data_IF_645170150109
#
_entry.id   IF_645170150109
#
_cell.length_a   1.000
_cell.length_b   1.000
_cell.length_c   1.000
_cell.angle_alpha   90.00
_cell.angle_beta   90.00
_cell.angle_gamma   90.00
#
_symmetry.space_group_name_H-M   'P 1'
#
loop_
_entity.id
_entity.type
_entity.pdbx_description
1 polymer ?
#
# COMPACT_ATOMS: atom_id res chain seq x y z
N UNK A 1 -21.28 42.60 5.30
CA UNK A 1 -21.17 41.58 4.71
C UNK A 1 -20.63 40.75 5.95
N UNK A 2 -21.45 39.00 6.15
CA UNK A 2 -20.45 38.48 7.47
C UNK A 2 -19.56 38.17 6.94
N UNK A 3 -18.31 38.37 6.99
CA UNK A 3 -16.79 37.87 7.12
C UNK A 3 -16.76 36.56 7.89
N UNK A 4 -17.86 35.43 7.27
CA UNK A 4 -17.72 34.07 7.87
C UNK A 4 -16.09 33.49 6.99
N UNK A 5 -14.93 33.33 7.68
CA UNK A 5 -13.58 33.21 6.62
C UNK A 5 -14.08 31.92 6.07
N UNK A 6 -14.86 31.02 6.83
CA UNK A 6 -14.93 29.64 6.10
C UNK A 6 -15.80 29.74 4.77
N UNK A 7 -17.22 30.77 5.26
CA UNK A 7 -17.90 30.80 3.86
C UNK A 7 -16.95 31.14 2.65
N UNK A 8 -16.51 32.49 2.95
CA UNK A 8 -15.70 32.88 1.99
C UNK A 8 -14.75 31.90 1.34
N UNK A 9 -13.67 31.23 2.19
CA UNK A 9 -12.57 30.00 1.68
C UNK A 9 -13.49 29.37 0.89
N UNK A 10 -14.50 28.38 1.01
CA UNK A 10 -15.75 27.48 0.42
C UNK A 10 -16.15 27.94 -1.15
N UNK A 11 -16.05 29.00 -0.84
CA UNK A 11 -16.75 30.20 -2.29
C UNK A 11 -15.65 30.65 -3.09
N UNK A 12 -14.55 30.64 -2.50
CA UNK A 12 -13.30 31.12 -3.52
C UNK A 12 -12.73 29.78 -3.57
N UNK A 13 -12.67 28.87 -2.62
CA UNK A 13 -11.77 27.40 -3.52
C UNK A 13 -12.86 26.61 -4.51
N UNK A 14 -14.05 26.93 -4.19
CA UNK A 14 -15.36 26.18 -5.66
C UNK A 14 -15.66 26.70 -6.44
N UNK A 15 -15.50 28.22 -6.58
CA UNK A 15 -15.08 29.22 -8.03
C UNK A 15 -13.70 28.58 -8.48
N UNK A 16 -12.58 28.16 -7.96
CA UNK A 16 -11.32 28.40 -8.36
C UNK A 16 -11.38 26.66 -9.34
N UNK A 17 -11.80 25.80 -8.23
CA UNK A 17 -12.40 24.63 -9.09
C UNK A 17 -12.78 24.18 -9.84
N UNK A 18 -14.41 25.16 -10.12
CA UNK A 18 -15.36 24.84 -11.20
C UNK A 18 -14.80 24.95 -12.34
N UNK A 19 -13.67 26.23 -12.63
CA UNK A 19 -13.82 26.70 -13.82
C UNK A 19 -12.38 26.71 -14.66
N UNK A 20 -12.01 25.14 -14.83
CA UNK A 20 -10.67 24.78 -15.49
C UNK A 20 -11.51 23.62 -15.58
N UNK A 21 -10.92 23.94 -17.51
CA UNK A 21 -10.85 22.84 -17.98
C UNK A 21 -10.51 21.26 -17.69
N UNK A 22 -11.31 20.36 -18.14
CA UNK A 22 -10.85 18.94 -17.61
C UNK A 22 -9.78 18.73 -18.82
N UNK A 23 -8.97 17.34 -17.96
CA UNK A 23 -8.78 16.92 -19.23
C UNK A 23 -8.39 15.39 -18.98
N UNK A 24 -8.79 14.38 -19.74
CA UNK A 24 -9.33 13.32 -19.54
C UNK A 24 -7.57 12.42 -19.58
N UNK A 25 -6.62 12.77 -19.55
CA UNK A 25 -5.32 12.18 -19.49
C UNK A 25 -5.25 12.53 -18.17
N UNK A 26 -4.33 11.28 -17.84
CA UNK A 26 -3.92 10.94 -16.37
C UNK A 26 -2.38 11.83 -16.57
N UNK A 27 -2.08 13.07 -14.96
CA UNK A 27 -0.60 13.23 -14.95
C UNK A 27 0.28 12.83 -15.13
N UNK A 28 1.39 12.56 -16.25
CA UNK A 28 2.47 11.38 -16.05
C UNK A 28 4.17 12.24 -16.39
N UNK A 29 5.04 11.31 -14.85
CA UNK A 29 5.72 12.28 -15.47
C UNK A 29 6.82 11.36 -15.64
N UNK A 30 6.67 9.83 -15.88
CA UNK A 30 7.35 8.54 -16.83
C UNK A 30 7.51 9.12 -18.46
N UNK A 31 7.98 8.10 -18.72
CA UNK A 31 8.03 7.86 -20.00
C UNK A 31 7.33 6.59 -21.45
N UNK A 32 6.22 6.03 -20.05
CA UNK A 32 5.14 5.44 -20.88
C UNK A 32 4.21 6.00 -21.41
N UNK A 33 3.37 5.64 -22.64
CA UNK A 33 2.06 5.68 -22.84
C UNK A 33 0.94 6.35 -21.74
N UNK A 34 0.02 7.77 -21.86
CA UNK A 34 -0.78 7.60 -21.31
C UNK A 34 -2.48 7.50 -22.33
N UNK A 35 -3.25 7.31 -21.96
CA UNK A 35 -4.77 6.98 -22.60
C UNK A 35 -5.49 7.76 -22.11
N UNK A 36 -6.38 7.92 -23.76
CA UNK A 36 -7.29 8.99 -23.69
C UNK A 36 -8.89 8.55 -22.55
N UNK A 37 -9.12 8.89 -21.55
CA UNK A 37 -10.28 8.21 -20.98
C UNK A 37 -11.67 9.00 -21.61
N UNK A 38 -12.45 7.88 -22.31
CA UNK A 38 -13.31 8.25 -22.81
C UNK A 38 -14.50 7.19 -23.01
N UNK A 39 -16.01 7.39 -22.83
CA UNK A 39 -16.87 5.96 -22.70
C UNK A 39 -16.77 5.05 -23.42
N UNK A 40 -15.97 5.54 -24.62
CA UNK A 40 -15.62 4.52 -25.59
C UNK A 40 -14.64 3.24 -25.48
N UNK A 41 -13.87 3.78 -24.36
CA UNK A 41 -12.97 3.07 -23.98
C UNK A 41 -12.92 2.41 -22.66
N UNK A 42 -14.18 2.21 -22.27
CA UNK A 42 -14.69 1.49 -20.93
C UNK A 42 -14.90 -0.20 -21.79
N UNK A 43 -14.31 -0.77 -21.05
CA UNK A 43 -14.59 -2.34 -21.43
C UNK A 43 -15.26 -2.95 -20.29
N UNK A 44 -16.30 -3.79 -20.78
CA UNK A 44 -17.10 -4.61 -19.82
C UNK A 44 -16.63 -5.56 -19.03
N UNK A 45 -16.08 -5.57 -17.70
CA UNK A 45 -15.89 -7.18 -16.98
C UNK A 45 -17.29 -8.38 -16.65
N UNK A 46 -16.32 -9.03 -17.98
CA UNK A 46 -17.61 -10.29 -18.05
C UNK A 46 -16.82 -11.50 -17.26
N UNK A 47 -18.77 -12.05 -16.99
CA UNK A 47 -18.42 -13.14 -16.27
C UNK A 47 -17.77 -14.13 -17.00
N UNK A 48 -16.81 -15.45 -16.01
CA UNK A 48 -16.19 -16.37 -16.33
C UNK A 48 -16.44 -17.47 -15.37
N UNK A 49 -16.07 -18.54 -16.17
CA UNK A 49 -17.30 -19.94 -15.17
C UNK A 49 -15.69 -20.09 -13.84
N UNK A 50 -14.66 -19.89 -14.31
CA UNK A 50 -13.31 -20.50 -13.21
C UNK A 50 -12.54 -19.63 -12.88
N UNK A 51 -12.47 -19.25 -11.60
CA UNK A 51 -12.08 -17.68 -11.13
C UNK A 51 -10.67 -18.47 -10.84
N UNK A 52 -9.80 -17.45 -11.02
CA UNK A 52 -8.35 -18.17 -10.48
C UNK A 52 -8.46 -17.85 -9.06
N UNK A 53 -7.10 -18.67 -8.57
CA UNK A 53 -6.69 -18.50 -7.14
C UNK A 53 -5.72 -17.19 -7.18
N UNK A 54 -6.10 -16.45 -5.94
CA UNK A 54 -5.32 -14.91 -5.59
C UNK A 54 -5.06 -15.47 -4.11
N UNK A 55 -3.89 -14.90 -4.09
CA UNK A 55 -3.42 -14.33 -2.70
C UNK A 55 -3.42 -13.17 -2.51
N UNK A 56 -3.74 -12.32 -1.75
CA UNK A 56 -4.16 -11.15 -1.15
C UNK A 56 -2.60 -11.03 0.03
N UNK A 57 -1.63 -9.66 -0.21
CA UNK A 57 -0.93 -9.67 0.63
C UNK A 57 -1.28 -8.06 1.01
N UNK A 58 -0.86 -7.80 2.56
CA UNK A 58 -1.12 -6.66 3.29
C UNK A 58 -0.53 -6.67 4.54
N UNK A 59 0.34 -5.23 5.16
CA UNK A 59 1.08 -5.25 6.25
C UNK A 59 0.67 -4.00 6.72
N UNK A 60 -0.18 -4.38 8.42
CA UNK A 60 0.14 -3.50 9.06
C UNK A 60 1.00 -3.50 9.98
N UNK A 61 1.22 -1.75 10.62
CA UNK A 61 2.52 -1.82 12.11
C UNK A 61 1.35 -0.70 13.00
N UNK A 62 2.14 -0.47 14.25
CA UNK A 62 1.56 0.39 15.11
C UNK A 62 2.74 0.44 15.99
N UNK A 63 3.20 2.21 16.01
CA UNK A 63 3.83 2.78 16.99
C UNK A 63 3.57 2.23 18.47
N UNK A 64 4.42 1.54 19.10
CA UNK A 64 4.72 1.39 20.56
C UNK A 64 5.39 2.64 21.00
N UNK A 65 6.40 2.91 20.97
CA UNK A 65 7.40 3.86 21.34
C UNK A 65 7.75 5.04 20.51
N UNK A 66 7.80 6.59 20.72
CA UNK A 66 8.63 7.31 19.44
C UNK A 66 9.28 8.51 20.33
N UNK A 67 10.36 8.40 19.83
CA UNK A 67 11.43 9.82 20.15
C UNK A 67 11.88 10.75 18.64
N UNK A 68 12.85 11.47 18.96
CA UNK A 68 12.81 12.29 17.37
C UNK A 68 14.30 11.62 16.96
N UNK A 69 14.71 10.88 17.75
CA UNK A 69 16.04 9.86 16.82
C UNK A 69 15.68 8.42 17.41
N UNK A 70 14.80 7.70 17.65
CA UNK A 70 14.27 6.33 17.47
C UNK A 70 13.02 6.28 17.00
N UNK A 71 12.33 5.25 17.06
CA UNK A 71 11.07 4.74 16.87
C UNK A 71 10.91 2.90 17.17
N UNK A 72 10.07 2.30 17.87
CA UNK A 72 9.57 1.34 18.11
C UNK A 72 8.03 0.78 17.58
N UNK A 73 8.40 -0.48 16.90
CA UNK A 73 7.34 -0.54 16.11
C UNK A 73 6.65 -2.06 16.15
N UNK A 74 5.86 -2.30 16.58
CA UNK A 74 5.20 -3.71 16.14
C UNK A 74 4.68 -3.80 14.59
N UNK A 75 4.79 -4.59 13.88
CA UNK A 75 4.69 -4.93 12.57
C UNK A 75 4.07 -6.32 12.57
N UNK A 76 3.08 -6.37 11.90
CA UNK A 76 2.48 -7.70 11.03
C UNK A 76 2.40 -7.56 9.46
N UNK A 77 2.77 -8.45 8.77
CA UNK A 77 2.26 -8.71 7.33
C UNK A 77 1.44 -10.57 7.20
N UNK A 78 0.58 -10.20 6.46
CA UNK A 78 -0.49 -11.07 6.45
C UNK A 78 -0.56 -11.49 4.62
N UNK A 79 -1.15 -12.82 4.82
CA UNK A 79 -1.54 -13.16 2.76
C UNK A 79 -2.75 -13.82 3.68
N UNK A 80 -3.99 -14.23 2.27
CA UNK A 80 -5.40 -14.56 2.70
C UNK A 80 -5.16 -15.57 1.08
N UNK A 81 -5.81 -16.73 0.76
CA UNK A 81 -5.88 -16.91 -0.14
C UNK A 81 -7.37 -16.97 -0.32
N UNK A 82 -8.27 -17.39 -1.77
CA UNK A 82 -9.38 -17.14 -2.01
C UNK A 82 -9.18 -17.94 -3.92
N UNK A 83 -10.43 -18.36 -3.68
CA UNK A 83 -10.59 -18.63 -5.54
C UNK A 83 -12.19 -18.48 -5.73
N UNK A 84 -12.80 -17.36 -6.51
CA UNK A 84 -13.84 -16.57 -6.15
C UNK A 84 -14.13 -16.24 -5.20
N UNK A 85 -15.65 -16.85 -4.67
CA UNK A 85 -16.37 -16.13 -3.39
C UNK A 85 -15.36 -17.39 -1.98
N UNK A 86 -14.63 -18.26 -2.62
CA UNK A 86 -14.25 -19.36 -1.57
C UNK A 86 -12.78 -19.09 -0.94
N UNK A 87 -12.48 -18.89 0.31
CA UNK A 87 -11.41 -18.95 0.81
C UNK A 87 -10.94 -20.54 0.97
N UNK A 88 -9.84 -20.57 0.77
CA UNK A 88 -8.83 -21.59 0.48
C UNK A 88 -7.66 -21.53 1.79
N UNK A 89 -7.46 -22.16 2.17
CA UNK A 89 -6.67 -23.44 3.44
C UNK A 89 -5.40 -23.00 2.64
N UNK A 90 -4.71 -21.45 3.40
CA UNK A 90 -2.95 -21.84 3.07
C UNK A 90 -2.25 -23.28 3.49
N UNK A 91 -0.84 -23.26 3.12
CA UNK A 91 -0.26 -24.52 3.57
C UNK A 91 0.81 -23.82 4.62
N UNK A 92 1.43 -23.13 4.56
CA UNK A 92 2.04 -22.55 5.74
C UNK A 92 1.10 -21.27 6.20
N UNK A 93 1.77 -20.68 7.61
CA UNK A 93 0.86 -20.22 8.64
C UNK A 93 1.43 -18.90 7.71
N UNK A 94 -0.42 -17.73 7.59
CA UNK A 94 -0.76 -17.08 6.95
C UNK A 94 -0.04 -15.30 7.18
N UNK A 95 0.39 -15.54 8.63
CA UNK A 95 0.46 -14.53 9.43
C UNK A 95 2.38 -14.58 10.16
N UNK A 96 3.28 -13.26 9.86
CA UNK A 96 4.31 -13.31 10.43
C UNK A 96 4.23 -11.69 11.50
N UNK A 97 4.48 -12.09 12.10
CA UNK A 97 4.62 -10.73 13.22
C UNK A 97 6.10 -10.60 13.66
N UNK A 98 6.46 -9.24 14.23
CA UNK A 98 7.68 -8.89 14.47
C UNK A 98 7.43 -7.47 14.71
N UNK A 99 9.00 -6.90 15.94
CA UNK A 99 9.02 -6.04 16.47
C UNK A 99 10.09 -5.76 15.02
N UNK A 100 10.20 -4.22 15.22
CA UNK A 100 11.03 -3.68 14.97
C UNK A 100 11.24 -2.03 15.05
N UNK A 101 13.06 -1.62 15.76
CA UNK A 101 13.16 -0.13 15.58
C UNK A 101 14.01 0.74 14.50
N UNK A 102 13.64 1.54 14.66
CA UNK A 102 14.68 2.67 13.42
C UNK A 102 15.43 3.77 14.44
N UNK A 103 16.84 3.71 14.46
CA UNK A 103 17.64 4.68 15.12
C UNK A 103 17.94 5.27 13.77
N UNK A 104 17.84 6.96 14.10
CA UNK A 104 18.58 7.97 13.52
C UNK A 104 20.09 7.82 13.48
N UNK A 105 21.17 7.70 13.01
CA UNK A 105 22.63 8.22 13.17
C UNK A 105 23.16 9.82 12.04
N UNK A 106 23.52 10.97 13.05
CA UNK A 106 24.24 11.68 12.28
C UNK A 106 25.76 11.58 11.99
N UNK A 107 26.60 11.50 10.71
CA UNK A 107 27.68 11.79 10.70
C UNK A 107 28.01 12.92 9.67
N UNK A 108 29.07 13.84 10.37
CA UNK A 108 29.81 14.41 9.22
C UNK A 108 30.41 14.53 8.49
N UNK A 109 30.31 13.94 7.09
CA UNK A 109 31.08 13.86 5.84
C UNK A 109 31.92 15.13 4.97
N UNK A 110 32.62 15.20 5.21
CA UNK A 110 33.13 16.36 3.86
C UNK A 110 32.57 17.85 4.42
N UNK A 111 32.90 17.81 5.83
CA UNK A 111 31.61 19.24 6.61
C UNK A 111 30.40 19.18 6.60
N UNK A 112 29.29 18.37 6.06
CA UNK A 112 28.10 18.45 5.57
C UNK A 112 27.52 16.92 6.93
N UNK A 113 26.44 17.27 7.43
CA UNK A 113 25.79 16.59 8.25
C UNK A 113 25.01 15.95 7.77
N UNK A 114 24.87 14.27 7.50
CA UNK A 114 23.83 13.61 6.66
C UNK A 114 23.52 12.67 7.55
N UNK A 115 22.28 12.49 7.90
CA UNK A 115 21.64 11.51 8.62
C UNK A 115 21.11 10.12 7.86
N UNK A 116 21.57 8.96 8.72
CA UNK A 116 20.89 7.71 8.33
C UNK A 116 20.14 7.35 9.34
N UNK A 117 19.32 6.54 8.65
CA UNK A 117 18.55 5.56 9.69
C UNK A 117 18.91 4.07 9.34
N UNK A 118 19.16 3.41 10.69
CA UNK A 118 19.15 2.29 10.75
C UNK A 118 18.59 1.55 11.10
N UNK A 119 17.30 0.25 10.92
CA UNK A 119 16.46 -0.81 11.03
C UNK A 119 17.19 -2.25 11.52
N UNK A 120 16.62 -2.18 12.87
CA UNK A 120 16.28 -3.83 13.18
C UNK A 120 14.84 -4.20 13.15
N UNK A 121 15.60 -5.79 13.33
CA UNK A 121 13.92 -6.67 12.75
C UNK A 121 14.11 -7.77 14.05
N UNK A 122 13.09 -8.25 14.77
CA UNK A 122 12.95 -8.94 15.74
C UNK A 122 11.81 -9.94 15.36
N UNK A 123 11.62 -11.05 14.67
CA UNK A 123 10.67 -11.79 14.82
C UNK A 123 10.42 -12.70 16.19
N UNK A 124 9.12 -12.25 15.93
CA UNK A 124 8.35 -13.03 17.24
C UNK A 124 8.44 -14.56 17.61
N UNK A 125 9.14 -15.48 16.52
CA UNK A 125 9.80 -16.39 16.48
C UNK A 125 10.90 -17.12 15.83
N UNK A 126 11.62 -17.93 16.15
CA UNK A 126 13.05 -18.04 14.96
C UNK A 126 12.25 -18.04 13.61
N UNK A 127 11.25 -19.09 13.54
CA UNK A 127 10.32 -19.59 11.99
C UNK A 127 10.50 -18.40 11.17
N UNK A 128 9.75 -17.29 11.61
CA UNK A 128 9.34 -15.98 11.07
C UNK A 128 10.76 -15.13 10.27
N UNK A 129 11.87 -15.99 11.03
CA UNK A 129 13.36 -14.74 10.59
C UNK A 129 13.08 -15.09 8.94
N UNK A 130 12.52 -15.95 8.25
CA UNK A 130 12.80 -16.57 6.74
C UNK A 130 11.73 -16.11 5.47
N UNK A 131 10.63 -15.13 6.51
CA UNK A 131 9.88 -14.17 5.77
C UNK A 131 10.12 -12.46 6.11
N UNK A 132 11.53 -12.00 6.91
CA UNK A 132 12.11 -10.98 6.70
C UNK A 132 13.13 -10.58 5.53
N UNK A 133 12.78 -9.20 5.67
CA UNK A 133 13.93 -8.97 4.80
C UNK A 133 15.17 -9.02 5.71
N UNK A 134 16.36 -8.46 5.17
CA UNK A 134 17.86 -8.51 5.18
C UNK A 134 17.84 -7.36 5.72
N UNK A 135 18.22 -6.87 6.95
CA UNK A 135 18.19 -5.65 7.73
C UNK A 135 19.76 -4.90 7.54
N UNK A 136 20.41 -5.17 6.24
CA UNK A 136 21.19 -4.59 5.85
C UNK A 136 20.67 -3.63 4.56
N UNK A 137 19.45 -4.03 4.12
CA UNK A 137 18.80 -3.30 2.98
C UNK A 137 17.86 -2.38 3.63
N UNK A 138 17.83 -2.37 4.98
CA UNK A 138 16.74 -1.60 5.79
C UNK A 138 17.60 -0.14 6.14
N UNK A 139 18.93 0.00 5.73
CA UNK A 139 19.25 1.17 6.06
C UNK A 139 19.08 2.58 4.70
N UNK A 140 18.79 3.23 5.45
CA UNK A 140 18.81 4.72 4.25
C UNK A 140 19.48 5.97 4.90
N UNK A 141 19.89 7.02 3.56
CA UNK A 141 20.62 7.60 4.19
C UNK A 141 19.91 9.30 3.14
N UNK A 142 19.96 10.29 3.99
CA UNK A 142 19.44 11.22 3.97
C UNK A 142 20.13 13.11 3.68
N UNK A 143 20.00 13.90 2.97
CA UNK A 143 20.65 14.98 3.80
C UNK A 143 19.93 15.90 4.41
N UNK A 144 18.89 15.64 4.64
CA UNK A 144 17.71 16.59 5.42
C UNK A 144 18.15 16.64 6.53
N UNK A 145 17.57 17.85 7.59
CA UNK A 145 18.19 18.17 8.90
C UNK A 145 16.17 17.63 9.35
N UNK A 146 15.60 17.67 8.97
CA UNK A 146 14.69 16.85 9.80
C UNK A 146 14.63 15.34 9.93
N UNK A 147 15.29 14.67 11.13
CA UNK A 147 14.94 13.72 11.87
C UNK A 147 13.68 13.27 11.82
N UNK A 148 13.52 12.14 11.25
CA UNK A 148 12.27 10.84 11.25
C UNK A 148 10.85 11.86 11.03
N UNK A 149 10.76 12.29 9.39
CA UNK A 149 9.55 12.50 8.69
C UNK A 149 8.58 11.39 8.79
N UNK A 150 8.12 11.39 10.35
CA UNK A 150 7.50 9.72 10.67
C UNK A 150 6.15 9.20 10.02
N UNK A 151 6.15 8.84 8.87
CA UNK A 151 4.93 8.28 8.11
C UNK A 151 6.20 7.48 6.98
N UNK A 152 6.94 7.43 6.48
CA UNK A 152 8.15 6.82 5.13
C UNK A 152 8.83 5.84 5.98
N UNK A 153 9.61 6.27 7.25
CA UNK A 153 10.74 5.30 7.66
C UNK A 153 9.79 4.94 8.69
N UNK A 154 8.66 4.24 9.15
CA UNK A 154 7.76 3.75 10.48
C UNK A 154 7.58 2.54 9.50
N UNK A 155 7.34 2.84 8.26
CA UNK A 155 6.69 1.61 7.16
C UNK A 155 7.69 0.54 6.63
N UNK A 156 9.37 1.19 7.11
CA UNK A 156 10.40 0.21 6.22
C UNK A 156 10.83 -1.30 5.90
N UNK A 157 10.53 -1.40 7.52
CA UNK A 157 10.16 -2.89 8.05
C UNK A 157 9.08 -3.49 7.67
N UNK A 158 7.83 -3.12 7.73
CA UNK A 158 6.70 -3.61 7.27
C UNK A 158 6.68 -3.63 5.76
N UNK A 159 6.91 -2.58 5.31
CA UNK A 159 6.95 -2.89 3.33
C UNK A 159 7.71 -3.89 2.89
N UNK A 160 9.07 -3.96 3.25
CA UNK A 160 9.99 -4.98 2.92
C UNK A 160 9.91 -6.25 3.52
N UNK A 161 8.59 -6.33 4.40
CA UNK A 161 8.46 -7.87 4.42
C UNK A 161 6.84 -8.16 4.33
N UNK A 162 6.15 -7.21 2.96
CA UNK A 162 4.77 -7.59 2.62
C UNK A 162 5.83 -7.97 1.33
N UNK A 163 7.17 -7.59 0.91
CA UNK A 163 7.79 -8.33 -0.43
C UNK A 163 8.15 -9.77 -0.04
N UNK A 164 8.54 -9.79 0.77
CA UNK A 164 9.21 -11.10 1.23
C UNK A 164 7.86 -11.91 1.51
N UNK A 165 7.36 -11.54 1.85
CA UNK A 165 5.90 -12.36 2.54
C UNK A 165 5.52 -12.88 0.70
N UNK A 166 5.14 -11.65 0.17
CA UNK A 166 4.74 -12.24 -1.56
C UNK A 166 5.56 -12.93 -2.52
N UNK A 167 7.31 -13.10 -1.81
CA UNK A 167 7.96 -13.85 -2.85
C UNK A 167 7.72 -14.71 -2.00
N UNK A 168 7.69 -15.43 -0.82
CA UNK A 168 7.14 -16.87 -0.62
C UNK A 168 6.18 -17.59 -0.71
N UNK A 169 4.71 -15.99 -0.80
CA UNK A 169 3.74 -17.19 -1.17
C UNK A 169 3.67 -17.69 -2.90
N UNK A 170 4.36 -16.61 -3.60
CA UNK A 170 4.73 -17.49 -5.04
C UNK A 170 5.39 -18.36 -4.89
N UNK A 171 6.20 -18.77 -4.02
CA UNK A 171 7.20 -19.83 -4.21
C UNK A 171 6.28 -20.68 -3.43
N UNK A 172 5.47 -21.28 -2.68
CA UNK A 172 4.90 -22.04 -1.93
C UNK A 172 3.67 -22.44 -2.10
N UNK A 173 2.50 -21.26 -2.33
CA UNK A 173 1.40 -21.39 -2.41
C UNK A 173 0.36 -21.34 -3.73
N UNK A 174 1.16 -20.72 -4.50
CA UNK A 174 0.76 -19.90 -5.76
C UNK A 174 1.17 -20.95 -7.44
N UNK A 175 0.58 -21.24 -8.48
CA UNK A 175 0.88 -22.01 -9.53
C UNK A 175 0.27 -21.18 -10.71
N UNK A 176 0.80 -21.79 -12.14
CA UNK A 176 1.09 -20.82 -13.36
C UNK A 176 -0.54 -20.69 -13.70
N UNK A 177 -0.84 -19.39 -13.54
CA UNK A 177 -2.45 -19.02 -14.03
C UNK A 177 -2.99 -18.17 -12.88
N UNK A 178 -2.40 -18.30 -11.61
CA UNK A 178 -2.87 -18.12 -9.97
C UNK A 178 -2.17 -16.58 -10.17
N UNK A 179 -2.75 -15.54 -9.20
CA UNK A 179 -2.53 -14.52 -9.04
C UNK A 179 -2.45 -14.03 -7.85
N UNK A 180 -1.13 -13.42 -7.91
CA UNK A 180 -0.77 -12.17 -6.49
C UNK A 180 -1.35 -11.07 -6.52
N UNK A 181 -1.78 -10.24 -5.80
CA UNK A 181 -2.55 -9.03 -4.83
C UNK A 181 -1.57 -8.30 -3.69
N UNK A 182 -1.35 -7.55 -4.16
CA UNK A 182 -0.49 -6.60 -3.38
C UNK A 182 -1.02 -5.37 -3.29
N UNK A 183 -1.52 -4.93 -1.65
CA UNK A 183 -2.26 -3.71 -2.01
C UNK A 183 -1.31 -2.22 -1.77
N UNK A 184 -1.56 -1.69 -2.60
CA UNK A 184 -1.24 -0.61 -3.43
C UNK A 184 -1.02 -0.91 -4.83
N UNK A 185 0.06 0.03 -5.32
CA UNK A 185 0.87 0.48 -6.86
C UNK A 185 2.09 -0.93 -6.61
N UNK A 186 2.91 -1.17 -7.64
CA UNK A 186 3.39 -1.95 -8.41
C UNK A 186 4.76 -1.15 -8.26
N UNK A 187 4.65 0.07 -7.80
CA UNK A 187 5.69 0.86 -7.66
C UNK A 187 6.67 0.84 -6.23
N UNK A 188 7.81 0.87 -6.46
CA UNK A 188 8.87 0.70 -5.32
C UNK A 188 9.14 2.22 -4.70
N UNK A 189 8.89 2.57 -3.45
CA UNK A 189 9.35 3.99 -3.22
C UNK A 189 10.80 4.13 -2.47
N UNK A 190 11.43 3.08 -2.04
CA UNK A 190 12.97 2.99 -1.54
C UNK A 190 14.07 2.25 -2.64
N UNK A 191 15.02 2.84 -3.01
CA UNK A 191 16.04 2.24 -3.71
C UNK A 191 16.03 0.94 -3.38
N UNK A 192 16.14 0.44 -2.70
CA UNK A 192 16.45 -1.07 -2.07
C UNK A 192 15.81 -2.00 -2.25
N UNK A 193 14.49 -1.26 -2.02
CA UNK A 193 13.23 -2.30 -2.28
C UNK A 193 12.97 -2.80 -3.73
N UNK A 194 13.47 -1.99 -4.76
CA UNK A 194 13.90 -2.13 -6.14
C UNK A 194 14.25 -3.85 -6.25
N UNK A 195 15.57 -4.20 -5.32
CA UNK A 195 15.46 -5.85 -5.70
C UNK A 195 14.72 -6.67 -5.22
N UNK A 196 14.02 -6.23 -3.72
CA UNK A 196 13.02 -7.13 -3.52
C UNK A 196 11.72 -7.28 -4.61
N UNK A 197 10.87 -6.56 -4.71
CA UNK A 197 10.13 -6.60 -6.72
C UNK A 197 10.60 -6.72 -7.20
N UNK A 198 11.96 -6.40 -7.97
CA UNK A 198 12.63 -7.03 -8.64
C UNK A 198 12.63 -8.76 -8.66
N UNK A 199 13.27 -9.66 -7.40
CA UNK A 199 13.11 -10.58 -7.35
C UNK A 199 11.78 -11.84 -7.58
N UNK A 200 10.80 -10.80 -7.03
CA UNK A 200 9.35 -11.17 -7.17
C UNK A 200 8.62 -11.45 -8.26
N UNK A 201 9.12 -10.36 -8.97
CA UNK A 201 8.41 -10.12 -11.14
C UNK A 201 9.37 -11.12 -11.34
N UNK A 202 10.46 -11.50 -11.36
CA UNK A 202 11.42 -12.39 -12.16
C UNK A 202 10.91 -13.85 -11.75
N UNK A 203 10.67 -14.13 -10.51
CA UNK A 203 10.01 -15.43 -10.03
C UNK A 203 8.52 -15.44 -10.48
N UNK A 204 7.90 -14.58 -10.52
CA UNK A 204 6.30 -14.94 -11.11
C UNK A 204 6.48 -15.18 -12.16
N UNK A 205 6.85 -14.42 -13.15
CA UNK A 205 7.26 -14.69 -14.28
C UNK A 205 7.78 -15.81 -14.97
N UNK A 206 8.84 -16.29 -14.27
CA UNK A 206 9.04 -17.79 -14.12
C UNK A 206 8.40 -18.73 -13.91
N UNK A 207 7.27 -18.49 -13.19
CA UNK A 207 6.44 -19.14 -12.40
C UNK A 207 5.14 -19.25 -13.11
N UNK A 208 4.74 -18.29 -14.05
CA UNK A 208 3.58 -17.68 -14.83
C UNK A 208 2.59 -17.26 -13.81
N UNK A 209 3.09 -16.84 -12.44
CA UNK A 209 2.08 -16.34 -11.45
C UNK A 209 1.62 -14.74 -12.10
N UNK A 210 0.51 -14.58 -11.96
CA UNK A 210 0.35 -13.02 -12.45
C UNK A 210 0.32 -12.02 -11.45
N UNK A 211 1.04 -11.30 -11.23
CA UNK A 211 1.20 -10.21 -10.04
C UNK A 211 0.12 -8.75 -10.95
N UNK A 212 -0.19 -8.13 -9.52
CA UNK A 212 -1.36 -7.65 -9.66
C UNK A 212 -1.06 -6.17 -7.99
N UNK A 213 -1.66 -5.18 -8.90
CA UNK A 213 -1.53 -4.43 -7.80
C UNK A 213 -3.16 -3.77 -7.45
N UNK A 214 -3.44 -3.62 -6.33
CA UNK A 214 -4.89 -2.71 -6.23
C UNK A 214 -4.82 -1.64 -4.50
N UNK A 215 -5.06 -0.45 -5.65
CA UNK A 215 -5.15 0.53 -4.45
C UNK A 215 -6.67 1.26 -4.34
N UNK A 216 -6.82 0.85 -3.17
CA UNK A 216 -8.27 1.80 -2.62
C UNK A 216 -8.03 3.49 -3.25
N UNK A 217 -7.23 4.06 -2.61
CA UNK A 217 -7.19 5.52 -3.06
C UNK A 217 -6.15 5.55 -4.11
N UNK A 218 -6.39 6.94 -4.32
CA UNK A 218 -5.21 7.49 -5.63
C UNK A 218 -5.12 8.95 -5.29
N UNK A 219 -3.65 9.32 -5.37
CA UNK A 219 -3.23 11.25 -5.25
C UNK A 219 -2.75 11.26 -6.59
N UNK A 220 -3.04 10.68 -8.00
CA UNK A 220 -3.30 10.70 -9.10
C UNK A 220 -3.67 11.75 -9.24
N UNK A 221 -3.48 13.02 -10.31
CA UNK A 221 -4.64 13.72 -11.08
C UNK A 221 -4.33 13.43 -12.30
N UNK A 222 -5.27 13.90 -13.19
CA UNK A 222 -5.54 14.31 -14.36
C UNK A 222 -4.01 15.86 -14.86
N UNK A 223 -3.93 15.45 -16.08
CA UNK A 223 -3.24 17.16 -16.87
C UNK A 223 -3.79 18.28 -16.45
N UNK A 224 -5.00 18.36 -16.19
CA UNK A 224 -5.94 19.63 -15.42
C UNK A 224 -5.66 19.69 -13.99
N UNK A 225 -5.36 18.88 -13.33
CA UNK A 225 -5.40 18.50 -12.12
C UNK A 225 -6.58 18.11 -11.24
N UNK A 226 -7.00 17.57 -12.00
CA UNK A 226 -8.37 16.85 -11.45
C UNK A 226 -7.97 15.44 -10.63
N UNK A 227 -8.60 15.04 -9.59
CA UNK A 227 -8.46 13.95 -8.97
C UNK A 227 -8.78 12.32 -10.03
N UNK A 228 -7.82 11.89 -9.88
CA UNK A 228 -7.80 10.87 -11.51
C UNK A 228 -9.27 9.93 -11.42
N UNK A 229 -9.71 9.21 -10.08
CA UNK A 229 -10.41 8.75 -10.21
C UNK A 229 -11.68 9.05 -9.51
N UNK A 230 -11.88 10.40 -9.25
CA UNK A 230 -12.87 10.93 -9.27
C UNK A 230 -13.73 11.17 -10.78
N UNK A 231 -12.65 11.62 -11.46
CA UNK A 231 -12.91 12.10 -12.94
C UNK A 231 -13.00 11.18 -13.41
N UNK A 232 -12.16 9.66 -13.85
CA UNK A 232 -12.80 8.39 -14.20
C UNK A 232 -14.44 8.08 -13.91
N UNK A 233 -15.09 8.23 -12.67
CA UNK A 233 -16.05 8.08 -11.76
C UNK A 233 -17.20 8.96 -12.53
N UNK A 234 -16.75 9.74 -13.19
CA UNK A 234 -17.52 10.99 -13.35
C UNK A 234 -18.21 10.48 -15.51
N UNK A 235 -17.02 9.90 -15.73
CA UNK A 235 -16.86 9.92 -17.17
C UNK A 235 -17.72 8.28 -17.20
N UNK A 236 -17.54 7.52 -16.51
CA UNK A 236 -18.46 6.54 -16.50
C UNK A 236 -19.68 6.48 -16.44
N UNK A 237 -20.08 7.35 -15.67
CA UNK A 237 -21.48 7.82 -15.20
C UNK A 237 -22.55 7.75 -17.21
N UNK A 238 -22.18 7.75 -18.10
CA UNK A 238 -22.22 7.66 -19.52
C UNK A 238 -22.09 6.06 -19.95
N UNK A 239 -21.39 5.23 -18.83
CA UNK A 239 -21.02 3.80 -19.09
C UNK A 239 -22.32 2.72 -18.98
N UNK A 240 -22.81 1.99 -19.76
CA UNK A 240 -23.75 1.58 -19.48
C UNK A 240 -23.30 -0.25 -18.67
N UNK A 241 -22.14 -0.69 -18.87
CA UNK A 241 -21.51 -1.43 -18.17
C UNK A 241 -21.43 -1.52 -16.44
N UNK A 242 -22.39 -2.58 -15.75
CA UNK A 242 -22.02 -2.47 -14.24
C UNK A 242 -20.90 -2.72 -13.53
N UNK A 243 -19.97 -3.22 -14.26
CA UNK A 243 -18.33 -3.76 -14.33
C UNK A 243 -17.62 -3.59 -15.27
N UNK A 244 -16.63 -2.46 -14.98
CA UNK A 244 -15.72 -2.13 -16.22
C UNK A 244 -14.20 -1.60 -15.69
N UNK A 245 -13.45 -1.71 -16.89
CA UNK A 245 -12.05 -1.61 -16.65
C UNK A 245 -11.80 -0.74 -17.84
N UNK A 246 -11.45 0.30 -17.40
CA UNK A 246 -10.57 1.39 -18.28
C UNK A 246 -8.71 1.83 -18.40
N UNK A 247 -8.25 1.22 -19.57
CA UNK A 247 -6.53 1.68 -19.25
C UNK A 247 -6.28 2.96 -19.02
N UNK A 248 -5.37 3.52 -18.46
CA UNK A 248 -4.74 4.72 -17.93
C UNK A 248 -3.41 5.31 -18.48
N UNK A 249 -2.37 4.11 -17.68
CA UNK A 249 -0.85 4.56 -18.26
C UNK A 249 -0.36 3.12 -18.50
N UNK A 250 0.69 3.29 -19.14
CA UNK A 250 1.96 2.11 -18.86
C UNK A 250 2.80 2.61 -17.96
N UNK A 251 2.77 3.85 -17.45
CA UNK A 251 4.01 3.90 -16.28
C UNK A 251 3.02 5.26 -15.76
N UNK A 252 3.13 5.65 -14.69
CA UNK A 252 3.66 7.12 -14.26
C UNK A 252 4.50 8.25 -13.65
N UNK A 253 5.26 6.83 -13.43
CA UNK A 253 6.70 7.13 -12.82
C UNK A 253 7.69 6.19 -13.25
N UNK A 254 9.01 6.20 -13.29
CA UNK A 254 9.72 5.75 -13.83
C UNK A 254 9.85 4.29 -13.21
N UNK A 255 9.75 4.34 -11.92
CA UNK A 255 10.15 2.80 -10.50
C UNK A 255 8.80 2.21 -10.87
N UNK A 256 7.71 2.78 -11.38
CA UNK A 256 6.26 2.03 -11.62
C UNK A 256 6.40 1.12 -12.59
N UNK A 257 5.93 -0.14 -12.42
CA UNK A 257 6.49 -1.44 -13.06
C UNK A 257 4.62 -2.09 -13.47
N UNK A 258 3.74 -0.96 -13.02
CA UNK A 258 2.23 -1.84 -13.66
C UNK A 258 1.88 -0.71 -14.77
N UNK A 259 1.00 -1.48 -15.50
CA UNK A 259 0.35 -1.15 -16.43
C UNK A 259 -1.30 -0.71 -15.64
N UNK A 260 -1.43 0.19 -15.99
CA UNK A 260 -2.55 1.08 -14.88
C UNK A 260 -3.53 1.21 -15.32
N UNK A 261 -4.45 0.65 -15.00
CA UNK A 261 -6.25 0.85 -15.44
C UNK A 261 -6.81 1.38 -13.95
N UNK A 262 -8.20 1.86 -14.73
CA UNK A 262 -9.20 2.12 -13.63
C UNK A 262 -9.98 1.38 -13.64
N UNK A 263 -10.62 0.77 -12.39
CA UNK A 263 -11.52 -0.77 -12.52
C UNK A 263 -12.66 -0.32 -11.49
N UNK A 264 -14.34 -0.71 -11.80
CA UNK A 264 -15.36 -0.44 -11.41
C UNK A 264 -15.59 -2.20 -10.97
N UNK A 265 -15.46 -2.90 -10.17
CA UNK A 265 -15.98 -4.91 -10.12
C UNK A 265 -17.19 -5.01 -9.48
N UNK A 266 -18.02 -3.81 -9.20
CA UNK A 266 -19.64 -4.00 -8.63
C UNK A 266 -20.41 -2.92 -8.85
N UNK A 267 -21.38 -3.02 -9.88
CA UNK A 267 -22.05 -2.51 -10.55
C UNK A 267 -22.84 -0.95 -8.91
N UNK A 268 -23.34 -1.61 -7.92
CA UNK A 268 -23.75 -1.28 -6.76
C UNK A 268 -22.61 -0.59 -5.52
N UNK A 269 -21.34 -0.82 -6.45
CA UNK A 269 -19.90 0.50 -5.82
C UNK A 269 -19.86 1.49 -5.92
N UNK A 270 -19.72 2.54 -4.95
CA UNK A 270 -19.54 4.02 -5.48
C UNK A 270 -18.21 3.90 -5.35
N UNK A 271 -16.99 2.94 -5.45
CA UNK A 271 -15.68 3.24 -5.39
C UNK A 271 -15.48 2.41 -7.08
N UNK A 272 -14.25 3.94 -7.51
CA UNK A 272 -13.44 3.13 -8.72
C UNK A 272 -12.16 2.75 -7.92
N UNK A 273 -11.47 2.29 -8.36
CA UNK A 273 -10.13 1.42 -7.62
C UNK A 273 -8.84 1.83 -8.87
N UNK A 274 -7.36 2.06 -8.70
CA UNK A 274 -6.45 1.91 -9.65
C UNK A 274 -5.94 0.17 -9.35
N UNK A 275 -5.62 0.15 -10.55
CA UNK A 275 -5.87 -1.77 -10.55
C UNK A 275 -4.33 -2.00 -11.65
N UNK A 276 -3.45 -2.32 -11.36
CA UNK A 276 -2.00 -3.06 -12.21
C UNK A 276 -2.09 -4.20 -12.21
N UNK A 277 -1.81 -4.46 -13.23
CA UNK A 277 -1.08 -5.51 -13.82
C UNK A 277 0.59 -5.23 -13.75
N UNK A 278 1.50 -6.36 -13.95
CA UNK A 278 2.78 -6.07 -14.03
C UNK A 278 2.85 -5.95 -15.59
N UNK A 279 3.52 -4.89 -16.63
CA UNK A 279 3.06 -4.04 -17.65
C UNK A 279 3.78 -5.33 -18.43
N UNK A 280 5.01 -6.20 -18.20
CA UNK A 280 5.52 -7.29 -19.31
C UNK A 280 4.61 -8.30 -19.22
N UNK A 281 3.90 -8.55 -18.36
CA UNK A 281 2.82 -9.65 -18.03
C UNK A 281 1.27 -9.19 -18.96
N UNK A 282 0.95 -7.89 -18.72
CA UNK A 282 -0.33 -6.94 -19.78
C UNK A 282 0.22 -7.20 -21.50
N UNK A 283 1.35 -7.19 -21.35
CA UNK A 283 1.41 -6.32 -22.79
C UNK A 283 1.76 -8.28 -23.17
N UNK A 284 1.49 -9.47 -23.01
CA UNK A 284 1.46 -10.81 -23.16
C UNK A 284 0.44 -11.05 -23.13
N UNK A 285 -0.92 -10.70 -22.89
CA UNK A 285 -1.96 -10.86 -22.22
C UNK A 285 -2.80 -10.48 -23.51
N UNK A 286 -3.99 -11.92 -23.96
CA UNK A 286 -5.38 -11.47 -24.47
C UNK A 286 -6.58 -10.47 -23.77
N UNK A 287 -7.38 -10.49 -24.39
CA UNK A 287 -8.16 -9.48 -23.72
C UNK A 287 -9.31 -10.40 -23.49
N UNK A 288 -9.00 -11.88 -22.99
CA UNK A 288 -9.50 -12.81 -22.51
C UNK A 288 -9.33 -13.21 -21.29
N UNK A 289 -7.61 -13.25 -21.42
CA UNK A 289 -7.12 -13.58 -20.38
C UNK A 289 -7.17 -12.14 -18.86
N UNK A 290 -6.81 -11.17 -20.18
CA UNK A 290 -7.29 -9.51 -18.87
C UNK A 290 -8.83 -9.89 -18.20
N UNK A 291 -9.40 -10.14 -18.82
CA UNK A 291 -10.77 -10.29 -18.77
C UNK A 291 -10.94 -11.17 -17.37
N UNK A 292 -10.66 -12.45 -17.50
CA UNK A 292 -10.23 -13.42 -16.63
C UNK A 292 -9.51 -13.06 -15.02
N UNK A 293 -8.53 -12.37 -15.29
CA UNK A 293 -8.02 -11.30 -14.25
C UNK A 293 -8.36 -10.30 -13.33
N UNK A 294 -9.52 -9.68 -13.90
CA UNK A 294 -10.49 -8.94 -13.26
C UNK A 294 -11.73 -9.40 -12.74
N UNK A 295 -12.15 -10.77 -13.80
CA UNK A 295 -13.65 -11.45 -13.08
C UNK A 295 -13.19 -11.78 -11.65
N UNK A 296 -12.14 -12.40 -11.95
CA UNK A 296 -11.50 -13.40 -10.51
C UNK A 296 -11.64 -12.67 -9.51
N UNK A 297 -11.32 -10.96 -10.06
CA UNK A 297 -11.28 -9.90 -8.73
C UNK A 297 -12.76 -9.26 -8.17
N UNK A 298 -13.81 -9.40 -9.82
CA UNK A 298 -15.13 -8.97 -9.19
C UNK A 298 -15.53 -10.02 -8.58
N UNK A 299 -15.51 -11.26 -8.54
CA UNK A 299 -16.32 -12.34 -8.07
C UNK A 299 -16.05 -12.26 -6.96
N UNK A 300 -14.91 -11.85 -6.17
CA UNK A 300 -14.23 -11.86 -5.05
C UNK A 300 -15.18 -10.74 -4.10
N UNK A 301 -15.56 -9.85 -4.95
CA UNK A 301 -15.77 -8.37 -4.95
C UNK A 301 -17.53 -7.80 -4.16
N UNK A 302 -17.72 -9.37 -3.66
CA UNK A 302 -19.92 -9.12 -3.48
C UNK A 302 -20.03 -8.94 -1.96
N UNK A 303 -19.01 -8.35 -1.32
CA UNK A 303 -19.10 -8.94 0.10
C UNK A 303 -20.00 -7.04 0.67
N UNK A 304 -20.92 -6.97 1.09
CA UNK A 304 -21.67 -6.15 1.83
C UNK A 304 -21.13 -5.20 2.81
N UNK A 305 -19.46 -5.79 3.24
CA UNK A 305 -19.34 -4.90 4.51
C UNK A 305 -18.48 -4.13 3.36
N UNK A 306 -17.89 -4.50 2.45
CA UNK A 306 -17.17 -3.05 1.13
C UNK A 306 -17.51 -3.26 -0.60
N UNK A 307 -18.80 -2.99 -0.73
CA UNK A 307 -19.22 -3.64 -1.79
C UNK A 307 -18.40 -2.96 -3.10
N UNK A 308 -17.73 -4.01 -4.00
CA UNK A 308 -17.02 -3.74 -5.19
C UNK A 308 -15.59 -3.99 -4.54
N UNK A 309 -15.09 -4.40 -3.53
CA UNK A 309 -13.65 -4.51 -3.40
C UNK A 309 -13.76 -5.71 -2.87
N UNK A 310 -12.36 -6.47 -2.89
CA UNK A 310 -12.40 -8.29 -2.84
C UNK A 310 -11.93 -8.34 -1.37
N UNK A 311 -13.33 -9.36 -0.71
CA UNK A 311 -13.37 -9.46 0.00
C UNK A 311 -11.77 -10.49 0.84
N UNK A 312 -10.72 -11.00 -0.13
CA UNK A 312 -9.67 -10.92 0.11
C UNK A 312 -8.74 -10.08 0.59
N UNK A 313 -8.96 -9.25 0.12
CA UNK A 313 -7.82 -8.05 0.27
C UNK A 313 -8.53 -7.35 1.41
N UNK A 314 -9.69 -7.58 1.92
CA UNK A 314 -10.30 -7.01 3.73
C UNK A 314 -9.82 -8.13 4.18
N UNK A 315 -9.79 -9.24 4.13
CA UNK A 315 -9.19 -10.29 5.05
C UNK A 315 -7.69 -9.84 5.06
N UNK A 316 -6.79 -9.55 4.60
CA UNK A 316 -5.38 -9.36 4.54
C UNK A 316 -5.36 -8.36 5.50
N UNK A 317 -5.86 -7.26 5.12
CA UNK A 317 -6.04 -5.63 5.58
C UNK A 317 -6.29 -5.79 7.27
N UNK A 318 -7.84 -6.55 7.21
CA UNK A 318 -7.58 -7.12 8.89
C UNK A 318 -7.27 -7.74 9.91
N UNK A 319 -6.35 -8.68 9.18
CA UNK A 319 -5.63 -9.55 9.85
C UNK A 319 -4.01 -9.19 9.62
N UNK A 320 -3.83 -8.15 9.02
CA UNK A 320 -2.18 -7.14 8.76
C UNK A 320 -2.79 -6.44 9.93
N UNK A 321 -3.75 -5.90 10.28
CA UNK A 321 -3.21 -4.60 11.54
C UNK A 321 -3.68 -4.85 12.52
N UNK A 322 -2.75 -4.30 13.35
CA UNK A 322 -2.77 -4.63 14.88
C UNK A 322 -3.40 -3.34 15.54
N UNK A 323 -4.01 -4.04 16.26
CA UNK A 323 -5.70 -3.19 16.89
C UNK A 323 -5.06 -2.32 17.91
N UNK A 324 -5.71 -1.83 18.63
CA UNK A 324 -5.50 -0.58 19.28
C UNK A 324 -5.25 -0.99 20.95
N UNK A 325 -6.11 -2.36 21.30
CA UNK A 325 -6.23 -3.13 22.40
C UNK A 325 -5.04 -4.04 22.64
N UNK A 326 -4.43 -4.20 21.44
CA UNK A 326 -3.17 -5.05 21.40
C UNK A 326 -2.23 -4.12 21.20
N UNK A 327 -2.11 -3.13 20.46
CA UNK A 327 -1.25 -2.32 20.94
C UNK A 327 -0.77 -1.95 22.53
N UNK A 328 -1.96 -1.23 23.12
CA UNK A 328 -1.86 -0.77 24.89
C UNK A 328 -0.89 -1.67 25.33
N UNK A 329 -1.32 -3.53 24.95
CA UNK A 329 -0.87 -4.30 25.85
C UNK A 329 0.88 -4.52 25.19
N UNK A 330 1.15 -4.49 24.43
CA UNK A 330 2.58 -4.10 23.82
C UNK A 330 3.16 -2.80 24.50
N UNK A 331 2.86 -2.35 24.37
CA UNK A 331 3.41 -0.71 24.71
C UNK A 331 3.94 -0.86 26.68
N UNK A 332 2.57 -1.51 27.45
CA UNK A 332 2.76 -2.24 28.88
C UNK A 332 3.61 -3.10 29.07
N UNK A 333 3.94 -3.91 27.90
CA UNK A 333 5.23 -5.02 28.24
C UNK A 333 6.79 -3.83 27.74
N UNK A 334 6.82 -3.30 26.84
CA UNK A 334 7.85 -2.56 26.79
C UNK A 334 8.24 -1.74 27.71
N UNK A 335 7.21 -0.98 28.63
CA UNK A 335 7.27 -0.23 28.85
C UNK A 335 8.20 -0.72 30.77
N UNK A 336 7.49 -1.79 30.81
CA UNK A 336 7.92 -2.94 31.80
C UNK A 336 9.65 -3.60 31.65
N UNK A 337 9.85 -3.76 30.09
CA UNK A 337 11.05 -4.39 29.74
C UNK A 337 12.21 -3.27 30.20
N UNK A 338 11.55 -1.77 29.62
CA UNK A 338 12.42 -0.23 29.54
C UNK A 338 12.84 -0.22 31.27
N UNK A 339 11.68 -0.37 31.99
CA UNK A 339 11.97 0.26 33.61
C UNK A 339 12.85 -0.66 33.91
N UNK A 340 12.86 -2.25 33.59
CA UNK A 340 14.08 -2.79 34.11
C UNK A 340 15.56 -2.48 33.70
N UNK A 341 15.42 -1.15 33.13
CA UNK A 341 16.87 -1.28 32.26
C UNK A 341 17.53 0.15 32.56
N UNK A 342 18.62 0.38 33.00
CA UNK A 342 19.10 1.82 33.71
C UNK A 342 19.45 2.52 32.14
N UNK A 343 19.75 1.65 31.38
CA UNK A 343 20.14 3.13 30.11
C UNK A 343 18.64 3.60 29.15
N UNK A 344 17.57 2.94 29.71
CA UNK A 344 16.15 3.48 29.46
C UNK A 344 16.25 4.55 30.44
N UNK A 345 16.17 5.16 31.45
CA UNK A 345 16.08 6.62 32.97
C UNK A 345 16.27 7.27 31.69
N UNK A 346 17.58 7.56 31.06
CA UNK A 346 18.19 8.63 29.51
C UNK A 346 17.02 8.64 28.38
N UNK A 347 16.61 7.64 28.31
CA UNK A 347 16.19 7.96 26.92
C UNK A 347 14.24 8.02 27.17
N UNK A 348 13.85 7.75 28.38
CA UNK A 348 12.30 8.47 28.76
C UNK A 348 12.30 9.70 28.93
N UNK A 349 13.32 10.41 29.23
CA UNK A 349 13.31 12.01 28.54
C UNK A 349 13.38 12.78 27.22
N UNK A 350 13.26 11.66 26.32
CA UNK A 350 13.46 11.77 24.59
C UNK A 350 12.10 11.92 24.72
N UNK A 351 11.53 10.53 24.86
CA UNK A 351 10.04 10.61 24.91
C UNK A 351 9.04 11.41 25.38
N UNK A 352 9.50 12.03 26.35
CA UNK A 352 8.55 12.97 27.19
C UNK A 352 8.29 14.30 26.34
N UNK A 353 9.49 14.53 25.26
CA UNK A 353 9.86 15.85 24.76
C UNK A 353 8.56 16.30 23.75
N UNK A 354 8.13 14.46 23.01
CA UNK A 354 6.52 14.28 22.19
C UNK A 354 5.64 14.62 22.93
N UNK A 355 5.61 14.23 24.25
CA UNK A 355 4.33 13.99 24.87
C UNK A 355 3.47 15.26 25.65
N UNK A 356 3.88 16.01 25.05
CA UNK A 356 3.33 17.58 26.09
C UNK A 356 1.78 17.96 25.51
N UNK A 357 1.77 17.78 24.17
CA UNK A 357 0.65 17.58 23.16
C UNK A 357 -0.58 16.66 23.81
N UNK A 358 0.15 15.52 24.39
CA UNK A 358 -1.04 14.13 24.57
C UNK A 358 -1.18 14.47 26.22
N UNK A 359 -0.62 15.30 26.93
CA UNK A 359 -0.77 15.56 28.20
C UNK A 359 -1.63 16.98 28.28
N UNK A 360 -1.99 17.33 27.52
CA UNK A 360 -2.41 18.95 27.14
C UNK A 360 -3.85 18.45 26.87
N UNK A 361 -3.59 17.79 25.87
CA UNK A 361 -4.91 16.83 25.50
C UNK A 361 -6.08 15.93 26.63
N UNK A 362 -5.27 15.38 27.45
CA UNK A 362 -6.32 14.67 28.24
C UNK A 362 -6.57 15.58 29.81
N UNK A 363 -6.25 16.85 29.98
CA UNK A 363 -6.65 17.70 30.84
C UNK A 363 -7.09 18.92 29.68
N UNK A 364 -7.25 19.09 28.87
CA UNK A 364 -8.36 20.17 28.28
C UNK A 364 -9.56 19.75 27.27
N UNK A 365 -9.57 18.30 27.33
CA UNK A 365 -10.77 17.19 26.92
C UNK A 365 -11.57 16.72 28.04
#
# INVERSE_FOLDING_TARGET
MSDDPVKSLIEELGAQLSQKEHSDVVLNNGKGKQFLIAPSEFCEIKQTESPRKIAFVDGGDGPLEESPNYLITINRVYYSLFQGKKRIKPKENPRVQFFSYVTSNIETVDGKKNVSYNTRLFPHSSEDKKYLPLESDLTSNTESTSVLQGARLNSLGRRFAEWQLAIHVVESELSAGDMLVVDGSLQTNFKNEIKYAKRLYDLAMKKGVIICGLAKTSRLITESGDPLLARVAEIAEDVSFGKWHVKIAEEVSSDDRGFMMAVKFHEKSRFVFRFEILREQFEAMNEEEINSVLDSLAQNSQDVAMIGYPYGAIDADRFAQVRMDELNMYKGFILSEMLKRPEWKRLQKYSASLSAHDVLNGVTS
#
